data_IF_409685332164
#
_entry.id   IF_409685332164
#
_cell.length_a   1.000
_cell.length_b   1.000
_cell.length_c   1.000
_cell.angle_alpha   90.00
_cell.angle_beta   90.00
_cell.angle_gamma   90.00
#
_symmetry.space_group_name_H-M   'P 1'
#
loop_
_entity.id
_entity.type
_entity.pdbx_description
1 polymer ?
#
# COMPACT_ATOMS: atom_id res chain seq x y z
N UNK A 1 -23.45 -18.91 -31.47
CA UNK A 1 -22.75 -17.81 -31.47
C UNK A 1 -22.40 -17.79 -29.64
N UNK A 2 -21.63 -18.51 -29.09
CA UNK A 2 -21.04 -18.50 -27.73
C UNK A 2 -20.56 -16.91 -27.15
N UNK A 3 -20.81 -15.46 -26.79
CA UNK A 3 -20.62 -14.73 -26.51
C UNK A 3 -19.34 -14.38 -26.01
N UNK A 4 -18.20 -13.91 -26.28
CA UNK A 4 -17.09 -13.80 -25.44
C UNK A 4 -17.23 -13.64 -23.92
N UNK A 5 -16.53 -13.86 -22.95
CA UNK A 5 -16.85 -13.65 -21.06
C UNK A 5 -16.36 -12.22 -21.14
N UNK A 6 -17.50 -11.84 -20.83
CA UNK A 6 -16.97 -10.01 -20.08
C UNK A 6 -16.06 -9.73 -19.27
N UNK A 7 -15.16 -8.85 -19.98
CA UNK A 7 -14.19 -9.13 -18.81
C UNK A 7 -14.40 -8.01 -17.52
N UNK A 8 -14.35 -9.00 -16.62
CA UNK A 8 -14.10 -7.89 -15.26
C UNK A 8 -13.15 -7.62 -14.91
N UNK A 9 -12.81 -6.45 -14.11
CA UNK A 9 -12.15 -5.23 -14.23
C UNK A 9 -11.69 -4.98 -12.82
N UNK A 10 -12.83 -6.27 -11.48
CA UNK A 10 -12.78 -6.06 -10.37
C UNK A 10 -12.98 -7.60 -10.06
N UNK A 11 -12.52 -8.44 -9.39
CA UNK A 11 -12.79 -9.95 -8.45
C UNK A 11 -12.46 -9.68 -7.38
N UNK A 12 -13.49 -9.87 -6.32
CA UNK A 12 -13.52 -10.09 -5.36
C UNK A 12 -12.83 -11.32 -4.59
N UNK A 13 -11.34 -11.28 -4.35
CA UNK A 13 -11.63 -12.77 -3.87
C UNK A 13 -11.37 -13.29 -2.16
N UNK A 14 -12.19 -14.15 -1.89
CA UNK A 14 -12.62 -14.06 -0.51
C UNK A 14 -11.42 -14.27 0.49
N UNK A 15 -11.21 -13.81 1.40
CA UNK A 15 -10.29 -13.79 2.85
C UNK A 15 -10.90 -14.61 3.60
N UNK A 16 -10.70 -15.61 4.64
CA UNK A 16 -11.14 -16.07 6.17
C UNK A 16 -10.54 -15.26 7.15
N UNK A 17 -10.27 -13.84 6.42
CA UNK A 17 -10.18 -12.63 8.17
C UNK A 17 -11.53 -11.62 7.86
N UNK A 18 -11.63 -11.36 8.94
CA UNK A 18 -12.57 -10.24 9.27
C UNK A 18 -12.08 -8.89 8.66
N UNK A 19 -13.06 -8.20 8.38
CA UNK A 19 -13.46 -7.12 8.01
C UNK A 19 -11.76 -6.54 6.96
N UNK A 20 -11.49 -7.91 6.42
CA UNK A 20 -10.42 -7.54 5.00
C UNK A 20 -11.11 -8.18 3.87
N UNK A 21 -11.51 -7.63 2.37
CA UNK A 21 -11.66 -7.66 1.33
C UNK A 21 -10.47 -7.48 0.70
N UNK A 22 -9.98 -8.51 -0.15
CA UNK A 22 -9.04 -8.73 -1.23
C UNK A 22 -9.34 -8.34 -2.42
N UNK A 23 -9.46 -7.60 -3.08
CA UNK A 23 -9.77 -7.38 -4.79
C UNK A 23 -8.51 -7.07 -5.61
N UNK A 24 -8.59 -8.43 -6.63
CA UNK A 24 -8.02 -8.80 -7.60
C UNK A 24 -8.82 -7.54 -8.73
N UNK A 25 -7.40 -6.57 -9.06
CA UNK A 25 -7.73 -5.57 -10.29
C UNK A 25 -7.22 -6.61 -11.46
N UNK A 26 -7.67 -6.31 -12.69
CA UNK A 26 -7.34 -6.78 -14.02
C UNK A 26 -5.88 -6.49 -14.12
N UNK A 27 -5.35 -7.07 -14.80
CA UNK A 27 -4.00 -6.87 -15.49
C UNK A 27 -3.82 -5.51 -15.87
N UNK A 28 -4.38 -4.43 -16.77
CA UNK A 28 -4.59 -3.01 -17.19
C UNK A 28 -4.57 -2.12 -16.29
N UNK A 29 -4.92 -2.53 -15.13
CA UNK A 29 -5.30 -1.44 -13.95
C UNK A 29 -3.88 -1.55 -12.82
N UNK A 30 -3.79 -0.64 -12.53
CA UNK A 30 -2.44 -0.50 -11.47
C UNK A 30 -3.44 0.01 -10.32
N UNK A 31 -3.12 -0.73 -9.28
CA UNK A 31 -3.79 -0.57 -7.78
C UNK A 31 -2.95 0.31 -7.60
N UNK A 32 -1.70 0.96 -7.57
CA UNK A 32 -1.17 2.05 -6.78
C UNK A 32 -2.08 3.35 -7.44
N UNK A 33 -1.92 3.47 -9.00
CA UNK A 33 -2.51 4.51 -9.57
C UNK A 33 -3.87 4.72 -9.34
N UNK A 34 -4.87 3.11 -9.02
CA UNK A 34 -6.00 3.70 -8.92
C UNK A 34 -6.15 3.90 -7.81
N UNK A 35 -5.29 3.69 -6.50
CA UNK A 35 -6.00 4.32 -5.25
C UNK A 35 -5.28 5.40 -5.29
N UNK A 36 -4.36 6.49 -5.49
CA UNK A 36 -4.13 7.39 -5.85
C UNK A 36 -5.58 7.73 -6.59
N UNK A 37 -5.40 8.26 -7.43
CA UNK A 37 -6.91 8.57 -8.21
C UNK A 37 -8.18 9.02 -7.29
N UNK A 38 -8.19 7.10 -6.51
CA UNK A 38 -9.81 7.50 -5.83
C UNK A 38 -9.36 8.99 -4.71
N UNK A 39 -8.42 8.83 -3.76
CA UNK A 39 -8.04 9.28 -3.16
C UNK A 39 -8.23 10.72 -3.66
N UNK A 40 -7.18 11.13 -4.56
CA UNK A 40 -6.93 12.94 -5.11
C UNK A 40 -8.85 13.14 -5.27
N UNK A 41 -9.59 12.00 -6.07
CA UNK A 41 -11.16 12.50 -6.24
C UNK A 41 -11.81 12.48 -5.28
N UNK A 42 -11.34 12.38 -4.35
CA UNK A 42 -12.23 12.26 -3.14
C UNK A 42 -11.82 13.62 -2.31
N UNK A 43 -10.69 13.83 -2.19
CA UNK A 43 -9.79 15.19 -1.48
C UNK A 43 -10.45 16.51 -2.55
N UNK A 44 -10.57 16.32 -3.77
CA UNK A 44 -11.30 17.20 -4.54
C UNK A 44 -12.73 17.97 -4.29
N UNK A 45 -13.51 16.92 -4.58
CA UNK A 45 -14.78 16.41 -4.61
C UNK A 45 -15.31 16.75 -3.14
N UNK A 46 -14.51 16.13 -2.23
CA UNK A 46 -15.42 16.10 -0.50
C UNK A 46 -16.42 15.38 -0.04
N UNK A 47 -16.57 14.36 -1.13
CA UNK A 47 -17.64 13.31 -1.13
C UNK A 47 -17.27 12.09 -0.43
N UNK A 48 -17.94 11.65 0.40
CA UNK A 48 -17.90 10.49 0.76
C UNK A 48 -18.85 9.57 0.33
N UNK A 49 -17.92 8.47 -0.24
CA UNK A 49 -18.34 7.57 -1.47
C UNK A 49 -18.82 6.01 -0.35
N UNK A 50 -18.28 6.00 0.33
CA UNK A 50 -18.28 4.80 0.63
C UNK A 50 -18.60 5.13 2.42
N UNK A 51 -19.30 4.30 3.60
CA UNK A 51 -20.21 3.76 4.89
C UNK A 51 -19.27 3.39 5.82
N UNK A 52 -18.50 2.19 5.38
CA UNK A 52 -18.05 1.10 6.62
C UNK A 52 -16.56 1.25 6.09
N UNK A 53 -16.01 1.66 4.78
CA UNK A 53 -14.43 1.44 4.58
C UNK A 53 -13.78 2.32 5.27
N UNK A 54 -12.75 1.43 6.23
CA UNK A 54 -12.08 2.49 6.85
C UNK A 54 -10.47 2.62 5.81
N UNK A 55 -9.89 2.03 5.14
CA UNK A 55 -8.94 1.68 4.69
C UNK A 55 -8.94 1.08 2.97
N UNK A 56 -8.14 1.81 2.35
CA UNK A 56 -7.87 1.07 0.70
C UNK A 56 -6.53 1.34 0.87
N UNK A 57 -5.84 0.20 0.48
CA UNK A 57 -5.28 -0.05 0.48
C UNK A 57 -4.47 -0.42 -1.03
N UNK A 58 -3.12 -0.15 -1.72
CA UNK A 58 -2.69 -1.25 -2.82
C UNK A 58 -1.53 -1.88 -2.97
N UNK A 59 -2.40 -3.24 -3.78
CA UNK A 59 -1.68 -4.25 -3.59
C UNK A 59 -0.71 -4.06 -4.60
N UNK A 60 -0.01 -4.17 -4.73
CA UNK A 60 0.85 -3.48 -6.56
C UNK A 60 1.63 -5.26 -6.69
N UNK A 61 1.95 -6.02 -5.58
CA UNK A 61 2.65 -7.30 -5.35
C UNK A 61 2.13 -8.06 -4.37
N UNK A 62 1.69 -8.98 -4.79
CA UNK A 62 1.27 -10.06 -3.46
C UNK A 62 2.51 -11.33 -3.01
N UNK A 63 2.62 -11.35 -2.21
CA UNK A 63 3.87 -12.60 -1.69
C UNK A 63 3.61 -13.64 -0.78
N UNK A 64 4.68 -14.60 -0.33
CA UNK A 64 4.58 -14.99 0.95
C UNK A 64 4.80 -14.22 2.28
N UNK A 65 4.40 -14.41 3.54
CA UNK A 65 4.71 -13.81 4.53
C UNK A 65 6.39 -13.61 4.97
N UNK A 66 7.43 -14.18 3.95
CA UNK A 66 8.42 -14.90 4.91
C UNK A 66 9.26 -13.34 4.13
N UNK A 67 10.07 -13.22 5.12
CA UNK A 67 10.84 -12.07 5.28
C UNK A 67 11.93 -11.80 3.70
N UNK A 68 12.43 -12.98 3.60
CA UNK A 68 13.24 -12.74 2.08
C UNK A 68 12.31 -12.05 1.13
N UNK A 69 11.23 -13.28 0.27
CA UNK A 69 10.27 -12.33 -0.08
C UNK A 69 9.78 -11.34 -0.03
N UNK A 70 9.55 -10.67 0.67
CA UNK A 70 8.69 -9.07 1.41
C UNK A 70 10.02 -8.35 0.85
N UNK A 71 11.54 -8.83 1.41
CA UNK A 71 12.05 -8.02 0.82
C UNK A 71 12.98 -7.85 -0.17
N UNK A 72 12.86 -8.94 -1.39
CA UNK A 72 12.64 -8.88 -2.59
C UNK A 72 11.30 -8.53 -3.38
N UNK A 73 10.58 -8.26 -2.72
CA UNK A 73 9.16 -7.83 -3.95
C UNK A 73 8.92 -6.24 -3.51
N UNK A 74 9.66 -5.93 -2.36
CA UNK A 74 9.74 -4.60 -1.81
C UNK A 74 10.89 -3.33 -2.62
N UNK A 75 12.23 -4.56 -2.63
CA UNK A 75 12.61 -3.74 -3.76
C UNK A 75 12.34 -3.56 -5.07
N UNK A 76 11.38 -4.89 -5.69
CA UNK A 76 10.79 -4.45 -7.10
C UNK A 76 9.80 -3.57 -7.17
N UNK A 77 9.10 -3.55 -5.97
CA UNK A 77 8.06 -2.43 -6.05
C UNK A 77 8.68 -0.75 -5.82
N UNK A 78 9.87 -0.53 -4.99
CA UNK A 78 10.92 0.35 -4.67
C UNK A 78 11.76 0.62 -5.74
N UNK A 79 11.30 -0.02 -7.35
CA UNK A 79 12.52 0.11 -8.58
C UNK A 79 12.64 1.54 -8.65
N UNK A 80 11.48 2.27 -8.47
CA UNK A 80 11.68 3.91 -9.31
C UNK A 80 12.49 4.55 -8.25
N UNK A 81 13.03 4.15 -6.34
CA UNK A 81 13.40 4.68 -5.82
C UNK A 81 15.03 4.04 -5.96
N UNK A 82 15.30 2.99 -6.18
CA UNK A 82 16.41 2.15 -6.37
C UNK A 82 17.84 2.50 -7.69
N UNK A 83 16.77 2.96 -8.37
CA UNK A 83 17.65 3.52 -9.96
C UNK A 83 18.14 4.25 -9.73
N UNK A 84 19.88 4.31 -10.32
CA UNK A 84 20.83 4.98 -10.77
C UNK A 84 20.54 6.27 -10.42
N UNK A 85 20.13 6.64 -11.21
CA UNK A 85 19.32 8.31 -11.62
C UNK A 85 18.09 8.68 -10.70
N UNK A 86 17.48 7.89 -9.80
CA UNK A 86 16.85 8.50 -9.04
C UNK A 86 17.00 9.44 -7.95
N UNK A 87 16.23 10.58 -8.47
CA UNK A 87 16.60 12.24 -7.57
C UNK A 87 16.02 11.54 -5.86
N UNK A 88 17.22 12.16 -4.89
CA UNK A 88 17.38 11.69 -3.40
C UNK A 88 15.59 12.49 -3.26
N UNK A 89 15.39 11.39 -1.91
CA UNK A 89 13.81 11.86 -1.65
C UNK A 89 13.91 10.97 -0.06
N UNK A 90 12.47 11.86 0.39
CA UNK A 90 12.31 10.84 1.48
C UNK A 90 11.15 10.00 1.65
N UNK A 91 11.57 8.87 2.66
CA UNK A 91 10.53 7.62 2.11
C UNK A 91 10.26 7.17 4.07
N UNK A 92 9.25 6.06 3.73
CA UNK A 92 8.54 5.78 5.26
C UNK A 92 8.26 4.70 5.05
N UNK A 93 8.38 3.54 5.46
CA UNK A 93 7.43 1.89 5.67
C UNK A 93 6.28 2.00 6.69
N UNK A 94 5.50 1.69 6.15
CA UNK A 94 4.21 1.54 6.61
C UNK A 94 3.58 -0.20 6.63
N UNK A 95 4.07 -0.62 7.68
CA UNK A 95 4.06 -2.33 7.79
C UNK A 95 2.85 -2.52 9.06
N UNK A 96 2.09 -3.27 8.91
CA UNK A 96 1.10 -3.97 9.26
C UNK A 96 0.95 -5.34 9.50
N UNK A 97 0.63 -6.04 10.35
CA UNK A 97 1.16 -7.21 10.56
C UNK A 97 0.06 -8.33 11.47
N UNK A 98 -0.62 -8.62 10.79
CA UNK A 98 -2.40 -9.36 10.99
C UNK A 98 -2.10 -11.32 11.36
N UNK A 99 -2.47 -12.06 11.86
CA UNK A 99 -2.73 -13.03 12.01
C UNK A 99 -1.72 -13.74 11.67
N UNK A 100 -0.44 -13.29 12.16
CA UNK A 100 1.13 -14.21 11.40
C UNK A 100 2.00 -13.58 12.74
N UNK A 101 2.48 -14.61 13.17
CA UNK A 101 2.52 -15.10 14.62
C UNK A 101 4.46 -14.82 14.42
N UNK A 102 4.94 -15.81 13.70
CA UNK A 102 6.42 -15.46 13.11
C UNK A 102 7.17 -14.46 12.54
N UNK A 103 6.58 -13.33 12.08
CA UNK A 103 7.07 -12.11 11.68
C UNK A 103 7.08 -11.05 12.39
N UNK A 104 7.97 -10.37 13.04
CA UNK A 104 8.13 -9.26 13.56
C UNK A 104 8.36 -8.08 12.69
N UNK A 105 7.36 -6.79 13.22
CA UNK A 105 7.29 -5.46 12.46
C UNK A 105 8.56 -5.03 12.23
N UNK A 106 9.17 -5.17 13.26
CA UNK A 106 10.59 -3.77 13.64
C UNK A 106 11.64 -5.04 12.21
N UNK A 107 11.59 -6.20 12.11
CA UNK A 107 12.59 -6.84 11.44
C UNK A 107 12.51 -6.85 10.33
N UNK A 108 10.96 -6.55 9.53
CA UNK A 108 10.62 -6.54 8.47
C UNK A 108 11.14 -5.10 7.99
N UNK A 109 10.83 -3.82 8.94
CA UNK A 109 11.36 -2.55 8.73
C UNK A 109 12.74 -2.65 8.37
N UNK A 110 13.78 -3.00 9.24
CA UNK A 110 14.91 -2.84 9.48
C UNK A 110 15.25 -3.79 7.90
N UNK A 111 14.88 -4.84 7.50
CA UNK A 111 15.25 -5.55 6.36
C UNK A 111 14.70 -5.15 4.68
N UNK A 112 14.21 -4.41 5.38
CA UNK A 112 13.62 -3.06 3.50
C UNK A 112 13.85 -1.87 3.92
N UNK A 113 13.92 -1.24 4.97
CA UNK A 113 14.86 0.43 4.98
C UNK A 113 16.24 -0.11 4.44
N UNK A 114 17.00 -1.22 4.84
CA UNK A 114 18.77 -0.76 4.44
C UNK A 114 18.98 -0.58 3.04
N UNK A 115 18.32 -1.14 2.20
CA UNK A 115 18.67 -1.00 0.42
C UNK A 115 18.23 0.63 0.66
N UNK A 116 17.26 0.50 0.72
CA UNK A 116 16.89 2.56 0.44
C UNK A 116 17.32 3.35 1.02
N UNK A 117 17.52 3.28 2.62
CA UNK A 117 18.33 4.39 3.41
C UNK A 117 20.04 4.70 2.79
N UNK A 118 20.34 4.30 1.93
CA UNK A 118 21.59 4.35 1.21
C UNK A 118 21.21 6.06 0.55
N UNK A 119 20.34 5.96 -0.33
CA UNK A 119 19.90 7.09 -0.89
C UNK A 119 19.30 8.12 -0.76
N UNK A 120 17.60 7.89 -0.37
CA UNK A 120 16.79 8.50 0.53
C UNK A 120 16.89 8.27 2.18
N UNK A 121 16.51 9.80 2.34
CA UNK A 121 16.32 10.00 3.64
C UNK A 121 14.79 9.43 4.37
N UNK A 122 14.97 8.66 5.58
CA UNK A 122 14.01 7.91 6.35
C UNK A 122 13.21 9.57 6.72
N UNK A 123 11.48 9.67 6.38
CA UNK A 123 10.89 10.60 7.25
C UNK A 123 9.42 9.89 7.41
N UNK A 124 9.09 9.97 8.67
CA UNK A 124 8.24 8.86 9.25
C UNK A 124 6.67 9.89 9.17
N UNK A 125 7.07 11.71 9.16
CA UNK A 125 6.13 12.46 9.16
C UNK A 125 6.03 13.20 7.66
N UNK A 126 6.64 13.29 6.92
CA UNK A 126 6.61 14.19 5.57
C UNK A 126 7.33 13.52 4.71
N UNK A 127 7.38 12.03 4.43
CA UNK A 127 7.65 11.11 3.51
C UNK A 127 6.91 11.07 1.91
N UNK A 128 7.65 11.57 1.27
CA UNK A 128 7.38 11.76 -0.39
C UNK A 128 6.36 10.11 -1.09
N UNK A 129 7.63 9.41 -0.24
CA UNK A 129 6.88 8.28 -0.51
C UNK A 129 6.70 7.06 0.48
N UNK A 130 5.60 6.29 0.46
CA UNK A 130 5.75 5.40 1.27
C UNK A 130 5.32 4.00 0.84
N UNK A 131 5.98 3.12 1.60
CA UNK A 131 6.06 1.74 1.06
C UNK A 131 5.02 1.20 2.09
N UNK A 132 3.62 0.69 1.61
CA UNK A 132 3.15 -0.18 2.56
C UNK A 132 2.88 -1.83 2.24
N UNK A 133 3.27 -2.01 3.66
CA UNK A 133 3.53 -3.29 3.71
C UNK A 133 1.98 -4.41 4.71
N UNK A 134 1.33 -5.10 4.31
CA UNK A 134 0.16 -5.76 4.69
C UNK A 134 0.75 -7.30 5.06
N UNK A 135 0.68 -7.82 5.36
CA UNK A 135 0.64 -9.04 6.21
C UNK A 135 -0.09 -9.63 7.15
N UNK A 136 -0.64 -10.83 5.99
CA UNK A 136 -1.85 -11.09 6.48
C UNK A 136 -1.94 -12.43 6.41
N UNK A 137 -1.99 -13.79 7.63
CA UNK A 137 -1.86 -14.62 7.77
C UNK A 137 -0.39 -15.46 6.92
N UNK A 138 -0.54 -16.26 6.16
CA UNK A 138 1.08 -16.16 5.10
C UNK A 138 1.10 -16.14 3.90
N UNK A 139 0.79 -14.73 3.69
CA UNK A 139 1.03 -13.58 2.66
C UNK A 139 1.32 -12.25 2.84
N UNK A 140 1.59 -11.45 1.93
CA UNK A 140 1.73 -10.18 2.53
C UNK A 140 2.12 -9.29 0.70
N UNK A 141 1.51 -8.36 0.65
CA UNK A 141 0.44 -7.38 0.13
C UNK A 141 1.54 -6.14 -0.04
N UNK A 142 2.11 -5.77 -1.37
CA UNK A 142 3.11 -4.19 -1.05
C UNK A 142 2.46 -3.43 -2.26
N UNK A 143 2.82 -2.12 -1.81
CA UNK A 143 1.98 -1.13 -2.64
C UNK A 143 3.14 0.22 -2.54
N UNK A 144 3.74 1.05 -3.48
CA UNK A 144 4.15 2.55 -3.37
C UNK A 144 3.21 3.33 -3.70
N UNK A 145 3.26 4.41 -2.42
CA UNK A 145 2.27 5.50 -2.16
C UNK A 145 2.73 6.51 -2.11
N UNK A 146 2.50 7.75 -3.13
CA UNK A 146 2.60 9.04 -2.58
C UNK A 146 1.69 9.64 -1.69
N UNK A 147 2.39 10.74 -1.03
CA UNK A 147 2.21 11.85 0.39
C UNK A 147 1.06 10.99 1.00
N UNK A 148 1.57 9.77 1.53
CA UNK A 148 0.92 8.91 2.39
C UNK A 148 -0.23 8.92 3.66
N UNK A 149 0.59 10.10 4.21
CA UNK A 149 0.39 11.35 6.02
C UNK A 149 -0.45 12.18 5.38
N UNK A 150 -0.70 12.50 4.34
CA UNK A 150 -1.71 13.82 3.72
C UNK A 150 -2.61 13.62 3.08
N UNK A 151 -2.59 12.16 2.75
CA UNK A 151 -4.07 10.98 1.98
C UNK A 151 -4.51 10.32 3.59
N UNK A 152 -4.24 10.48 4.81
CA UNK A 152 -4.56 10.18 6.06
C UNK A 152 -4.25 8.73 5.91
N UNK A 153 -3.20 8.23 5.79
CA UNK A 153 -2.59 6.61 5.74
C UNK A 153 -3.51 6.32 4.90
N UNK A 154 -4.16 6.39 3.70
CA UNK A 154 -5.08 5.99 3.36
C UNK A 154 -6.61 5.25 3.76
N UNK A 155 -6.85 6.09 4.73
CA UNK A 155 -8.07 5.69 5.83
C UNK A 155 -9.00 7.09 5.23
N UNK A 156 -10.28 6.20 4.89
CA UNK A 156 -11.41 7.02 4.16
C UNK A 156 -12.09 7.77 4.87
N UNK A 157 -12.49 6.85 5.91
CA UNK A 157 -13.17 7.56 7.31
C UNK A 157 -12.41 9.36 8.12
N UNK A 158 -11.25 9.02 8.13
CA UNK A 158 -10.55 10.39 8.66
C UNK A 158 -10.26 11.22 7.47
N UNK A 159 -10.45 10.68 6.19
CA UNK A 159 -10.21 11.64 4.74
C UNK A 159 -10.01 13.26 5.13
N UNK A 160 -11.61 13.66 5.61
CA UNK A 160 -12.47 15.02 5.67
C UNK A 160 -11.92 15.20 7.44
N UNK A 161 -11.37 14.92 8.24
CA UNK A 161 -11.46 15.24 9.29
C UNK A 161 -10.19 16.30 9.27
N UNK A 162 -10.25 17.14 10.53
CA UNK A 162 -9.37 17.90 10.71
C UNK A 162 -7.87 17.69 11.27
N UNK A 163 -7.23 18.00 11.15
CA UNK A 163 -5.39 18.22 11.60
C UNK A 163 -5.86 17.99 12.99
N UNK A 164 -5.75 16.56 13.82
CA UNK A 164 -5.44 16.52 15.10
C UNK A 164 -3.76 17.50 15.26
N UNK A 165 -3.68 18.12 15.82
CA UNK A 165 -2.41 18.80 16.49
C UNK A 165 -1.26 17.63 16.86
N UNK A 166 -1.43 16.67 17.15
CA UNK A 166 -0.86 15.41 17.56
C UNK A 166 -0.60 14.11 16.44
N UNK A 167 -1.05 14.37 15.47
CA UNK A 167 -0.36 13.36 14.81
C UNK A 167 0.90 13.12 13.98
#
# INVERSE_FOLDING_TARGET
MKSSPKLKMFRYLPTTIDCLLYIKCHRKIDPEKLVQFIFTDLVQSRQRKTRFTSRLIPAKVTTTSKLDAIVRDSKQVAQRLLAEDAEPTTFALAVNIRYCADLKRDDVIAAVAAPLDVKHKVDLKKARFTLVIEVFKSMATIGLVENYNELRRLNLQTLFDEPSADA
#
